data_IF_732176734563
#
_entry.id   IF_732176734563
#
_cell.length_a   1.000
_cell.length_b   1.000
_cell.length_c   1.000
_cell.angle_alpha   90.00
_cell.angle_beta   90.00
_cell.angle_gamma   90.00
#
_symmetry.space_group_name_H-M   'P 1'
#
loop_
_entity.id
_entity.type
_entity.pdbx_description
1 polymer ?
#
# COMPACT_ATOMS: atom_id res chain seq x y z
N UNK A 1 9.15 -11.09 -16.88
CA UNK A 1 8.19 -12.01 -16.33
C UNK A 1 7.20 -11.51 -14.60
N UNK A 2 6.30 -11.24 -15.61
CA UNK A 2 5.14 -10.30 -14.77
C UNK A 2 3.85 -10.96 -14.67
N UNK A 3 3.47 -11.22 -13.51
CA UNK A 3 2.46 -11.57 -12.86
C UNK A 3 2.22 -11.71 -11.24
N UNK A 4 3.67 -10.98 -10.57
CA UNK A 4 3.36 -10.91 -9.36
C UNK A 4 2.55 -10.03 -8.25
N UNK A 5 2.32 -10.81 -7.47
CA UNK A 5 1.44 -9.69 -6.69
C UNK A 5 2.10 -8.50 -5.96
N UNK A 6 1.50 -7.49 -6.35
CA UNK A 6 1.64 -5.97 -6.01
C UNK A 6 2.48 -5.37 -4.48
N UNK A 7 3.39 -5.89 -4.02
CA UNK A 7 3.79 -5.61 -3.07
C UNK A 7 4.05 -4.45 -2.41
N UNK A 8 3.62 -3.64 -1.56
CA UNK A 8 4.34 -2.44 -0.53
C UNK A 8 4.92 -2.51 0.91
N UNK A 9 6.14 -1.92 1.09
CA UNK A 9 6.28 -1.86 2.06
C UNK A 9 6.71 -0.23 2.76
N UNK A 10 5.25 -0.39 4.12
CA UNK A 10 4.92 0.93 4.31
C UNK A 10 5.68 1.23 5.58
N UNK A 11 6.04 2.51 5.65
CA UNK A 11 6.52 3.09 7.53
C UNK A 11 7.81 3.17 6.74
N UNK A 12 8.56 4.07 5.79
CA UNK A 12 9.73 3.88 5.52
C UNK A 12 9.94 5.57 6.24
N UNK A 13 11.01 5.03 7.36
CA UNK A 13 11.70 6.28 7.78
C UNK A 13 13.39 6.97 7.49
N UNK A 14 13.75 5.87 6.69
CA UNK A 14 15.32 5.98 6.05
C UNK A 14 15.19 5.83 4.91
N UNK A 15 16.74 6.10 4.43
CA UNK A 15 17.26 5.71 3.08
C UNK A 15 17.81 4.09 2.86
N UNK A 16 18.31 3.75 3.92
CA UNK A 16 18.64 1.73 3.80
C UNK A 16 17.63 1.54 3.85
N UNK A 17 16.25 1.68 4.33
CA UNK A 17 15.26 0.67 4.51
C UNK A 17 14.73 1.02 3.29
N UNK A 18 14.40 2.11 2.78
CA UNK A 18 13.63 2.62 1.10
C UNK A 18 14.41 1.47 -0.02
N UNK A 19 15.35 1.97 -0.05
CA UNK A 19 16.89 0.96 -0.71
C UNK A 19 17.06 -0.78 -0.69
N UNK A 20 16.60 -1.46 1.06
CA UNK A 20 16.19 -2.44 1.15
C UNK A 20 14.95 -2.85 0.26
N UNK A 21 13.84 -2.24 0.78
CA UNK A 21 12.67 -2.79 0.26
C UNK A 21 12.48 -2.77 -1.37
N UNK A 22 12.99 -2.18 -1.80
CA UNK A 22 13.65 -2.40 -3.58
C UNK A 22 14.01 -3.20 -3.92
N UNK A 23 15.33 -3.53 -3.13
CA UNK A 23 16.38 -4.22 -3.95
C UNK A 23 15.97 -5.78 -3.79
N UNK A 24 14.90 -5.85 -2.80
CA UNK A 24 14.30 -7.13 -2.49
C UNK A 24 13.00 -7.34 -3.45
N UNK A 25 12.86 -6.34 -4.03
CA UNK A 25 11.92 -6.53 -4.97
C UNK A 25 10.77 -5.90 -4.93
N UNK A 26 10.42 -4.81 -3.96
CA UNK A 26 9.12 -4.01 -3.69
C UNK A 26 8.65 -3.14 -4.94
N UNK A 27 7.38 -3.39 -5.20
CA UNK A 27 6.81 -2.27 -6.14
C UNK A 27 6.64 -1.20 -5.79
N UNK A 28 6.34 -0.91 -4.12
CA UNK A 28 5.82 0.88 -3.75
C UNK A 28 6.67 0.48 -2.89
N UNK A 29 7.30 1.27 -1.60
CA UNK A 29 7.45 2.23 -0.88
C UNK A 29 6.66 3.29 0.01
N UNK A 30 5.98 3.28 1.27
CA UNK A 30 5.37 4.44 1.88
C UNK A 30 5.80 5.08 2.94
N UNK A 31 5.21 5.89 3.23
CA UNK A 31 5.80 7.47 4.10
C UNK A 31 4.69 7.62 4.66
N UNK A 32 5.04 7.96 6.26
CA UNK A 32 3.88 8.62 7.08
C UNK A 32 3.98 10.05 7.47
N UNK A 33 2.77 10.76 7.03
CA UNK A 33 2.69 11.65 7.20
C UNK A 33 1.96 12.29 8.27
N UNK A 34 1.26 10.84 9.22
CA UNK A 34 -0.09 11.27 10.09
C UNK A 34 1.17 10.76 11.11
N UNK A 35 0.30 11.66 12.41
CA UNK A 35 0.78 10.96 13.98
C UNK A 35 1.32 9.66 14.17
N UNK A 36 2.47 9.26 13.90
CA UNK A 36 2.78 8.00 14.26
C UNK A 36 4.72 7.38 14.54
N UNK A 37 5.29 6.54 15.18
CA UNK A 37 5.99 6.12 15.56
C UNK A 37 6.96 6.41 13.74
N UNK A 38 6.48 6.30 13.09
CA UNK A 38 6.83 6.16 11.81
C UNK A 38 7.07 7.43 10.74
N UNK A 39 6.04 8.48 11.76
CA UNK A 39 6.09 9.81 10.93
C UNK A 39 7.08 10.67 10.80
N UNK A 40 7.63 11.09 9.55
CA UNK A 40 8.66 11.81 8.63
C UNK A 40 8.07 13.25 8.10
N UNK A 41 9.09 13.79 7.86
CA UNK A 41 8.79 15.25 7.16
C UNK A 41 8.94 14.79 5.76
N UNK A 42 7.53 15.94 4.81
CA UNK A 42 8.28 16.19 3.27
C UNK A 42 9.86 16.04 3.01
N UNK A 43 10.28 16.81 3.75
CA UNK A 43 11.62 17.10 3.58
C UNK A 43 12.82 15.88 3.32
N UNK A 44 12.32 15.24 4.32
CA UNK A 44 13.08 13.84 4.30
C UNK A 44 12.70 12.75 3.70
N UNK A 45 11.24 12.69 2.76
CA UNK A 45 10.87 11.82 2.24
C UNK A 45 11.51 12.37 1.03
N UNK A 46 11.40 13.54 0.86
CA UNK A 46 12.29 14.17 -0.61
C UNK A 46 13.57 13.56 -1.06
N UNK A 47 14.19 13.48 0.24
CA UNK A 47 16.12 13.16 0.29
C UNK A 47 16.01 11.65 -0.13
N UNK A 48 14.83 11.14 0.36
CA UNK A 48 14.60 9.25 -0.02
C UNK A 48 14.33 9.60 -1.14
N UNK A 49 13.07 9.76 -1.71
CA UNK A 49 12.62 9.53 -3.30
C UNK A 49 13.32 9.54 -4.42
N UNK A 50 13.80 10.90 -4.16
CA UNK A 50 14.89 11.30 -5.58
C UNK A 50 16.30 10.40 -5.56
N UNK A 51 16.42 9.09 -4.67
CA UNK A 51 17.22 8.10 -4.77
C UNK A 51 16.61 7.13 -5.07
N UNK A 52 15.59 6.80 -5.34
CA UNK A 52 14.94 5.29 -6.08
C UNK A 52 15.05 5.48 -7.02
N UNK A 53 14.88 4.23 -8.02
CA UNK A 53 14.51 3.93 -9.58
C UNK A 53 13.14 4.78 -9.58
N UNK A 54 13.19 5.01 -10.73
CA UNK A 54 11.94 6.37 -11.30
C UNK A 54 10.29 5.02 -11.37
N UNK A 55 10.71 3.75 -11.40
CA UNK A 55 9.43 2.67 -11.69
C UNK A 55 9.16 2.17 -9.97
N UNK A 56 9.14 2.68 -9.02
CA UNK A 56 8.83 2.34 -7.83
C UNK A 56 7.79 3.45 -7.60
N UNK A 57 6.66 2.93 -6.98
CA UNK A 57 5.67 3.73 -6.58
C UNK A 57 6.14 4.32 -5.14
N UNK A 58 5.75 5.84 -4.95
CA UNK A 58 6.09 6.65 -3.55
C UNK A 58 5.31 6.94 -3.29
N UNK A 59 4.40 6.40 -2.34
CA UNK A 59 3.28 6.51 -1.34
C UNK A 59 3.60 7.60 -0.37
N UNK A 60 2.48 8.57 -0.20
CA UNK A 60 2.55 8.96 1.07
C UNK A 60 1.16 8.76 1.78
N UNK A 61 1.06 8.57 3.12
CA UNK A 61 -0.01 8.39 3.92
C UNK A 61 -0.45 9.36 4.66
N UNK A 62 -1.80 9.55 4.69
CA UNK A 62 -2.30 10.81 5.42
C UNK A 62 -3.34 10.07 6.23
N UNK A 63 -3.80 10.65 7.43
CA UNK A 63 -5.29 10.13 7.79
C UNK A 63 -6.02 11.82 8.44
N UNK A 64 -7.17 11.90 7.91
CA UNK A 64 -8.15 12.88 7.82
C UNK A 64 -7.08 14.55 7.83
N UNK A 65 -6.44 14.41 6.89
CA UNK A 65 -5.85 15.52 6.70
C UNK A 65 -6.54 16.28 5.29
N UNK A 66 -6.32 17.91 5.87
CA UNK A 66 -6.97 18.83 4.48
C UNK A 66 -6.39 18.28 2.87
N UNK A 67 -6.92 18.30 2.07
CA UNK A 67 -6.75 17.91 0.51
C UNK A 67 -5.87 18.85 0.16
N UNK A 68 -5.76 19.85 0.27
CA UNK A 68 -4.59 20.73 0.02
C UNK A 68 -3.00 20.45 0.24
N UNK A 69 -3.40 20.03 1.59
CA UNK A 69 -2.47 19.77 2.44
C UNK A 69 -1.54 18.55 1.79
N UNK A 70 -2.57 17.44 1.69
CA UNK A 70 -2.20 16.21 1.25
C UNK A 70 -1.59 16.40 -0.09
N UNK A 71 -1.73 17.22 -1.19
CA UNK A 71 -1.40 17.61 -1.92
C UNK A 71 0.22 18.09 -2.33
N UNK A 72 0.10 19.11 -1.30
CA UNK A 72 1.08 20.03 -1.11
C UNK A 72 2.82 19.29 -0.52
N UNK A 73 2.23 18.04 0.21
CA UNK A 73 3.17 17.39 0.73
C UNK A 73 3.45 16.59 0.04
N UNK A 74 2.54 15.78 -0.97
CA UNK A 74 2.63 14.56 -2.20
C UNK A 74 3.86 15.75 -3.26
N UNK A 75 3.56 16.75 -3.55
CA UNK A 75 4.61 17.53 -4.46
C UNK A 75 5.69 17.72 -3.92
N UNK A 76 6.05 18.23 -2.37
CA UNK A 76 7.03 18.73 -1.61
C UNK A 76 7.91 17.56 -1.61
N UNK A 77 7.66 16.58 -1.61
CA UNK A 77 8.02 15.07 -1.28
C UNK A 77 8.17 14.04 -2.30
N UNK A 78 8.01 15.11 -3.64
CA UNK A 78 8.47 14.12 -4.68
C UNK A 78 8.01 12.60 -4.93
N UNK A 79 6.54 12.57 -4.14
CA UNK A 79 5.91 11.35 -4.40
C UNK A 79 4.92 11.43 -5.20
N UNK A 80 4.59 9.81 -5.96
CA UNK A 80 3.45 9.12 -6.89
C UNK A 80 2.21 9.50 -6.24
N UNK A 81 2.01 8.72 -5.46
CA UNK A 81 0.59 8.89 -5.06
C UNK A 81 0.28 9.10 -3.31
N UNK A 82 -1.00 9.37 -3.58
CA UNK A 82 -1.49 9.47 -1.92
C UNK A 82 -2.61 8.50 -1.62
N UNK A 83 -2.07 8.10 -0.16
CA UNK A 83 -3.04 7.02 0.66
C UNK A 83 -3.48 7.85 1.78
N UNK A 84 -5.02 7.86 1.50
CA UNK A 84 -5.66 8.37 2.40
C UNK A 84 -6.64 7.35 3.30
N UNK A 85 -6.04 7.42 4.90
CA UNK A 85 -6.26 5.99 5.22
C UNK A 85 -7.05 6.53 6.91
N UNK A 86 -7.73 7.94 6.48
CA UNK A 86 -8.53 7.87 7.84
C UNK A 86 -10.50 8.08 7.06
N UNK A 87 -10.82 8.89 7.65
CA UNK A 87 -11.87 9.38 7.15
C UNK A 87 -12.81 10.27 6.15
N UNK A 88 -11.90 10.56 4.97
CA UNK A 88 -11.92 11.22 4.00
C UNK A 88 -12.96 10.80 3.65
N UNK A 89 -13.86 11.74 3.39
CA UNK A 89 -15.27 11.49 2.06
C UNK A 89 -14.95 11.46 0.83
N UNK A 90 -15.57 10.78 -0.03
CA UNK A 90 -15.82 10.49 -1.45
C UNK A 90 -15.22 11.95 -2.11
N UNK A 91 -15.69 13.00 -1.07
CA UNK A 91 -15.40 14.37 -2.29
C UNK A 91 -14.15 14.74 -1.79
N UNK A 92 -13.60 14.52 -0.76
CA UNK A 92 -12.05 14.70 -0.69
C UNK A 92 -11.01 14.07 -1.22
N UNK A 93 -11.48 12.56 -1.59
CA UNK A 93 -10.80 11.75 -2.05
C UNK A 93 -10.70 12.40 -3.39
N UNK A 94 -11.89 12.69 -4.12
CA UNK A 94 -12.36 13.20 -5.49
C UNK A 94 -11.01 14.19 -5.86
N UNK A 95 -11.51 15.01 -4.73
CA UNK A 95 -10.33 16.81 -4.78
C UNK A 95 -8.61 16.34 -4.81
N UNK A 96 -8.55 15.51 -4.23
CA UNK A 96 -6.95 14.67 -4.43
C UNK A 96 -6.99 13.83 -5.47
N UNK A 97 -7.34 13.39 -5.88
CA UNK A 97 -7.32 12.49 -7.51
C UNK A 97 -7.68 13.58 -8.72
N UNK A 98 -7.67 14.92 -8.23
CA UNK A 98 -7.69 15.77 -9.08
C UNK A 98 -6.31 16.45 -9.54
N UNK A 99 -5.45 15.81 -8.19
CA UNK A 99 -4.28 17.22 -8.56
C UNK A 99 -2.91 15.54 -8.27
N UNK A 100 -3.66 14.67 -7.76
CA UNK A 100 -2.08 13.33 -7.66
C UNK A 100 -2.62 12.14 -8.66
N UNK A 101 -2.25 12.28 -9.11
CA UNK A 101 -2.26 10.56 -10.06
C UNK A 101 -3.00 9.35 -9.62
N UNK A 102 -1.85 8.55 -8.45
CA UNK A 102 -2.88 7.64 -7.66
C UNK A 102 -3.03 7.74 -6.42
N UNK A 103 -4.55 7.70 -6.37
CA UNK A 103 -5.06 7.64 -4.61
C UNK A 103 -5.29 6.46 -4.42
N UNK A 104 -4.94 6.04 -3.41
CA UNK A 104 -5.24 4.85 -2.47
C UNK A 104 -6.23 5.26 -1.51
N UNK A 105 -7.76 4.31 -1.28
CA UNK A 105 -8.82 4.46 -0.46
C UNK A 105 -8.28 3.08 0.99
N UNK A 106 -7.68 4.01 1.80
CA UNK A 106 -7.73 2.56 2.83
C UNK A 106 -9.25 2.62 3.48
N UNK A 107 -9.68 1.73 3.95
CA UNK A 107 -10.68 1.08 4.55
C UNK A 107 -10.35 0.03 5.46
N UNK A 108 -11.50 0.11 7.19
CA UNK A 108 -11.64 -1.00 7.77
C UNK A 108 -11.92 -2.23 7.39
N UNK A 109 -11.41 -3.15 7.40
CA UNK A 109 -12.67 -4.24 6.43
C UNK A 109 -13.68 -4.51 7.94
N UNK A 110 -14.82 -4.76 6.49
CA UNK A 110 -16.16 -4.93 7.74
C UNK A 110 -16.61 -3.75 8.08
N UNK A 111 -16.33 -2.81 7.94
CA UNK A 111 -17.05 -1.56 7.87
C UNK A 111 -17.82 -1.18 6.30
N UNK A 112 -18.51 0.24 6.91
CA UNK A 112 -19.66 0.24 5.88
C UNK A 112 -19.18 0.80 4.51
N UNK A 113 -17.72 1.57 4.85
CA UNK A 113 -17.32 2.15 3.88
C UNK A 113 -16.28 1.13 3.13
N UNK A 114 -15.80 -0.31 3.87
CA UNK A 114 -15.44 -1.24 2.52
C UNK A 114 -16.68 -1.89 2.02
N UNK A 115 -18.11 -1.78 2.16
CA UNK A 115 -19.10 -2.64 1.52
C UNK A 115 -18.90 -1.74 0.74
N UNK A 116 -19.10 -0.45 0.69
CA UNK A 116 -19.43 0.21 -0.36
C UNK A 116 -18.23 1.20 -1.05
N UNK A 117 -16.97 0.17 -1.67
CA UNK A 117 -15.64 1.36 -1.67
C UNK A 117 -15.72 1.75 -2.83
N UNK A 118 -16.19 1.18 -3.87
CA UNK A 118 -16.62 1.27 -5.06
C UNK A 118 -16.77 3.05 -5.33
N UNK A 119 -17.40 3.67 -3.78
CA UNK A 119 -18.19 5.12 -3.60
C UNK A 119 -16.93 6.24 -4.19
N UNK A 120 -15.75 5.93 -3.41
CA UNK A 120 -14.46 6.46 -3.40
C UNK A 120 -14.03 6.87 -4.82
N UNK A 121 -14.45 6.20 -5.73
CA UNK A 121 -14.07 6.56 -7.06
C UNK A 121 -12.42 6.63 -7.38
N UNK A 122 -11.60 5.53 -6.54
CA UNK A 122 -10.14 5.28 -6.62
C UNK A 122 -10.09 3.84 -7.26
N UNK A 123 -9.12 3.72 -8.37
CA UNK A 123 -8.73 2.18 -8.76
C UNK A 123 -8.27 1.09 -7.48
N UNK A 124 -7.57 1.79 -6.63
CA UNK A 124 -6.59 1.15 -5.55
C UNK A 124 -7.34 1.52 -4.16
N UNK A 125 -8.12 0.39 -3.27
CA UNK A 125 -8.22 0.19 -2.27
C UNK A 125 -7.67 -0.71 -1.50
N UNK A 126 -7.05 -0.04 -0.53
CA UNK A 126 -6.56 -1.04 0.50
C UNK A 126 -7.53 -1.02 1.47
N UNK A 127 -7.31 -2.48 2.43
CA UNK A 127 -8.41 -2.96 3.55
C UNK A 127 -6.97 -3.20 4.45
N UNK A 128 -7.50 -2.84 5.47
CA UNK A 128 -7.11 -2.55 7.16
C UNK A 128 -7.48 -3.56 8.01
N UNK A 129 -6.66 -4.10 8.89
CA UNK A 129 -7.70 -4.73 9.98
C UNK A 129 -8.52 -3.96 10.89
N UNK A 130 -9.61 -4.44 11.74
CA UNK A 130 -10.21 -3.52 12.84
C UNK A 130 -9.32 -3.37 13.81
N UNK A 131 -8.79 -2.36 14.06
CA UNK A 131 -8.61 -1.45 15.13
C UNK A 131 -7.14 -0.37 14.73
N UNK A 132 -6.86 -0.52 13.36
CA UNK A 132 -5.42 0.37 13.03
C UNK A 132 -4.42 -0.23 13.02
N UNK A 133 -3.78 0.02 11.80
CA UNK A 133 -2.73 -0.33 11.03
C UNK A 133 -1.63 -0.21 12.45
N UNK A 134 -0.98 -1.15 11.94
CA UNK A 134 0.42 -1.26 13.10
C UNK A 134 -0.09 -2.14 14.15
N UNK A 135 -0.93 -2.40 14.32
CA UNK A 135 -1.01 -3.38 15.73
C UNK A 135 -0.72 -5.01 15.85
N UNK A 136 -0.52 -5.33 14.65
CA UNK A 136 0.35 -7.16 14.39
C UNK A 136 -0.73 -7.46 15.04
N UNK A 137 -2.31 -7.22 14.93
CA UNK A 137 -3.62 -8.19 15.40
C UNK A 137 -3.78 -8.87 13.84
N UNK A 138 -3.52 -9.59 13.35
CA UNK A 138 -4.72 -10.95 12.90
C UNK A 138 -5.81 -10.68 12.85
N UNK A 139 -6.47 -10.20 11.37
CA UNK A 139 -8.26 -10.53 11.67
C UNK A 139 -8.73 -11.47 10.97
N UNK A 140 -10.08 -11.80 10.72
CA UNK A 140 -10.76 -12.51 10.10
C UNK A 140 -10.24 -12.39 8.89
N UNK A 141 -9.44 -12.25 8.00
CA UNK A 141 -9.42 -12.02 6.60
C UNK A 141 -10.95 -12.55 5.39
N UNK A 142 -12.22 -12.91 6.02
CA UNK A 142 -13.17 -13.31 5.47
C UNK A 142 -14.06 -12.20 5.14
N UNK A 143 -13.53 -11.20 5.82
CA UNK A 143 -14.29 -9.59 5.62
C UNK A 143 -13.46 -8.59 4.67
N UNK A 144 -12.52 -9.30 4.55
CA UNK A 144 -12.04 -8.64 3.48
C UNK A 144 -12.31 -9.18 1.75
N UNK A 145 -12.72 -10.20 2.12
CA UNK A 145 -13.82 -11.09 0.43
C UNK A 145 -15.07 -10.64 0.23
N UNK A 146 -15.45 -9.91 1.22
CA UNK A 146 -16.80 -8.97 1.66
C UNK A 146 -16.89 -7.73 0.51
N UNK A 147 -15.56 -7.35 0.22
CA UNK A 147 -15.36 -5.92 -0.49
C UNK A 147 -15.32 -6.01 -1.68
N UNK A 148 -16.65 -4.93 -1.89
CA UNK A 148 -17.13 -4.37 -3.50
C UNK A 148 -16.15 -4.67 -4.59
N UNK A 149 -16.73 -5.19 -5.71
CA UNK A 149 -15.83 -5.45 -6.86
C UNK A 149 -14.77 -4.07 -7.30
N UNK A 150 -13.72 -4.23 -6.74
CA UNK A 150 -12.29 -3.10 -6.73
C UNK A 150 -11.57 -3.52 -7.33
N UNK A 151 -10.85 -3.08 -8.25
CA UNK A 151 -9.91 -4.03 -9.73
C UNK A 151 -8.65 -3.92 -8.95
N UNK A 152 -8.52 -3.09 -7.99
CA UNK A 152 -6.71 -3.15 -6.74
C UNK A 152 -6.84 -3.40 -5.52
N UNK A 153 -7.14 -4.40 -5.01
CA UNK A 153 -7.80 -4.59 -3.54
C UNK A 153 -6.01 -4.84 -3.25
N UNK A 154 -5.78 -3.84 -2.30
CA UNK A 154 -4.67 -4.07 -1.11
C UNK A 154 -4.96 -5.00 0.17
N UNK A 155 -4.58 -5.78 -0.09
CA UNK A 155 -4.82 -6.05 2.05
C UNK A 155 -3.54 -6.07 2.91
N UNK A 156 -4.13 -5.21 3.45
CA UNK A 156 -3.27 -4.74 4.95
C UNK A 156 -3.69 -5.36 6.46
N UNK A 157 -2.71 -4.86 7.56
CA UNK A 157 -3.13 -5.21 8.61
C UNK A 157 -2.77 -6.89 9.51
N UNK A 158 -1.56 -6.68 9.93
CA UNK A 158 -1.36 -7.44 10.89
C UNK A 158 -0.37 -8.59 9.64
N UNK A 159 -0.02 -8.52 8.42
CA UNK A 159 0.09 -9.09 7.84
C UNK A 159 1.61 -9.03 8.18
N UNK A 160 2.76 -10.16 7.94
CA UNK A 160 3.43 -10.76 8.54
C UNK A 160 4.54 -11.76 7.87
N UNK A 161 5.87 -12.43 7.50
CA UNK A 161 6.12 -13.21 6.76
C UNK A 161 5.46 -14.45 6.79
N UNK A 162 4.92 -14.92 8.02
CA UNK A 162 4.70 -16.29 8.74
C UNK A 162 3.23 -16.47 8.65
N UNK A 163 2.33 -14.94 7.84
CA UNK A 163 0.47 -15.39 7.26
C UNK A 163 0.53 -14.94 6.14
N UNK A 164 1.49 -14.25 5.26
CA UNK A 164 0.73 -13.35 3.85
C UNK A 164 0.78 -14.82 2.87
N UNK A 165 1.55 -15.87 3.34
CA UNK A 165 0.78 -16.70 2.26
C UNK A 165 -0.71 -17.18 2.49
N UNK A 166 -1.31 -17.71 3.98
CA UNK A 166 -2.43 -17.92 3.69
C UNK A 166 -3.22 -17.10 3.85
N UNK A 167 -2.77 -15.52 3.99
CA UNK A 167 -3.77 -14.66 3.18
C UNK A 167 -3.92 -14.34 2.31
N UNK A 168 -3.00 -14.30 1.14
CA UNK A 168 -3.05 -14.27 -0.09
C UNK A 168 -4.13 -15.60 -0.91
N UNK A 169 -3.81 -16.23 -0.42
CA UNK A 169 -4.46 -17.77 -0.74
C UNK A 169 -5.59 -17.87 -0.41
N UNK A 170 -6.15 -16.88 0.72
CA UNK A 170 -8.01 -16.95 1.32
C UNK A 170 -8.43 -15.70 0.44
N UNK A 171 -7.72 -14.44 0.50
CA UNK A 171 -8.25 -13.23 0.00
C UNK A 171 -8.02 -13.14 -1.48
N UNK A 172 -7.45 -13.58 -1.98
CA UNK A 172 -6.65 -13.41 -3.41
C UNK A 172 -6.42 -11.84 -3.51
N UNK A 173 -5.97 -11.20 -2.96
CA UNK A 173 -6.02 -9.64 -3.32
C UNK A 173 -4.71 -9.37 -4.64
N UNK A 174 -5.14 -8.33 -5.27
CA UNK A 174 -4.22 -7.62 -6.03
C UNK A 174 -2.86 -7.63 -5.87
N UNK A 175 -2.87 -6.95 -4.34
CA UNK A 175 -1.88 -6.56 -3.66
C UNK A 175 -1.23 -6.94 -2.41
N UNK A 176 -0.43 -6.55 -1.86
CA UNK A 176 -0.48 -6.70 0.01
C UNK A 176 0.70 -5.48 0.14
N UNK A 177 0.07 -5.02 1.16
CA UNK A 177 0.93 -3.58 2.22
C UNK A 177 1.47 -4.20 3.60
N UNK A 178 2.32 -3.90 3.88
CA UNK A 178 3.06 -4.49 5.42
C UNK A 178 3.79 -3.17 5.93
N UNK A 179 3.52 -3.17 7.00
CA UNK A 179 5.08 -1.79 8.26
C UNK A 179 5.43 -2.69 9.11
N UNK A 180 4.37 -2.82 10.18
CA UNK A 180 5.30 -3.32 11.66
C UNK A 180 5.58 -5.19 11.35
N UNK A 181 4.72 -5.59 10.41
CA UNK A 181 5.18 -7.36 10.30
C UNK A 181 6.35 -7.32 10.19
N UNK A 182 7.20 -6.71 9.28
CA UNK A 182 8.61 -6.95 8.85
C UNK A 182 9.82 -5.68 9.12
N UNK A 183 9.20 -5.20 10.73
CA UNK A 183 10.57 -4.35 11.71
C UNK A 183 11.07 -5.19 12.59
N UNK A 184 12.35 -4.34 12.45
CA UNK A 184 12.98 -5.11 13.97
C UNK A 184 12.70 -4.15 15.51
N UNK A 185 12.37 -2.72 14.95
CA UNK A 185 11.74 -2.03 16.05
C UNK A 185 10.83 -1.18 15.08
N UNK A 186 10.32 -0.19 15.70
CA UNK A 186 9.35 1.36 15.07
C UNK A 186 9.76 2.12 14.46
N UNK A 187 9.69 1.80 12.94
CA UNK A 187 10.53 2.70 11.98
C UNK A 187 11.79 1.95 11.26
N UNK A 188 12.14 0.96 11.85
CA UNK A 188 13.42 0.23 11.49
C UNK A 188 12.94 -0.93 10.73
N UNK A 189 13.30 -0.95 9.22
CA UNK A 189 13.06 -2.74 8.81
C UNK A 189 14.08 -3.92 8.98
N UNK A 190 13.59 -4.96 9.41
CA UNK A 190 14.58 -6.32 9.17
C UNK A 190 14.56 -6.81 7.96
N UNK A 191 15.81 -6.70 7.26
CA UNK A 191 16.10 -7.25 6.10
C UNK A 191 15.84 -9.02 6.00
N UNK A 192 15.81 -9.85 6.50
CA UNK A 192 15.07 -11.13 6.09
C UNK A 192 13.77 -11.19 6.53
N UNK A 193 13.03 -10.59 7.29
CA UNK A 193 11.60 -10.07 7.04
C UNK A 193 10.87 -9.76 5.90
N UNK A 194 12.09 -8.19 5.47
CA UNK A 194 11.22 -7.87 4.54
C UNK A 194 11.42 -9.22 3.20
N UNK A 195 12.67 -9.32 2.81
CA UNK A 195 12.97 -10.80 1.94
C UNK A 195 11.83 -11.85 2.35
N UNK A 196 11.51 -11.95 3.18
CA UNK A 196 10.86 -13.45 3.30
C UNK A 196 9.17 -12.71 2.88
N UNK A 197 8.81 -11.62 3.68
CA UNK A 197 7.06 -11.30 3.03
C UNK A 197 7.52 -11.05 1.85
N UNK A 198 8.21 -10.70 0.88
CA UNK A 198 7.92 -10.39 -0.61
C UNK A 198 7.77 -11.84 -1.42
N UNK A 199 9.01 -12.48 -0.90
CA UNK A 199 9.43 -13.66 -1.38
C UNK A 199 8.09 -14.75 -1.72
N UNK A 200 7.11 -14.79 -0.35
CA UNK A 200 6.24 -15.70 0.21
C UNK A 200 4.91 -15.56 -0.09
N UNK A 201 4.47 -13.62 -0.47
CA UNK A 201 3.46 -13.03 -0.81
C UNK A 201 3.83 -13.52 -2.39
N UNK A 202 4.46 -13.45 -3.18
CA UNK A 202 4.69 -13.76 -4.85
C UNK A 202 4.36 -15.04 -5.16
N UNK A 203 5.09 -16.40 -4.16
CA UNK A 203 5.14 -17.54 -4.07
C UNK A 203 3.28 -18.24 -3.78
N UNK A 204 2.84 -17.56 -3.01
CA UNK A 204 1.36 -17.65 -2.69
C UNK A 204 0.25 -16.91 -3.91
N UNK A 205 1.09 -15.93 -4.94
CA UNK A 205 -0.22 -15.46 -5.75
C UNK A 205 -0.78 -16.51 -6.77
N UNK A 206 -2.08 -16.57 -6.78
CA UNK A 206 -2.45 -17.46 -8.27
C UNK A 206 -1.68 -17.49 -9.16
N UNK A 207 -1.38 -18.15 -10.19
CA UNK A 207 -0.80 -18.52 -11.99
C UNK A 207 -2.19 -17.02 -12.56
N UNK A 208 -1.19 -16.35 -13.31
CA UNK A 208 -1.76 -15.23 -14.06
C UNK A 208 -2.92 -16.30 -14.70
N UNK A 209 -4.00 -15.94 -14.59
CA UNK A 209 -4.93 -16.23 -15.84
C UNK A 209 -4.74 -15.75 -16.97
N UNK A 210 -3.78 -15.69 -17.79
CA UNK A 210 -3.27 -15.65 -19.61
C UNK A 210 -4.60 -16.02 -20.37
N UNK A 211 -5.66 -15.08 -20.16
CA UNK A 211 -6.78 -15.60 -21.50
C UNK A 211 -5.73 -14.96 -23.05
N UNK A 212 -6.46 -15.92 -23.78
CA UNK A 212 -5.77 -16.28 -25.10
C UNK A 212 -5.52 -14.91 -25.94
N UNK A 213 -6.15 -13.85 -25.31
CA UNK A 213 -5.69 -12.38 -25.43
C UNK A 213 -5.72 -11.30 -24.89
N UNK A 214 -5.59 -11.29 -23.68
CA UNK A 214 -5.33 -10.14 -22.78
C UNK A 214 -3.81 -10.58 -22.24
N UNK A 215 -3.34 -9.33 -22.53
CA UNK A 215 -1.99 -9.33 -21.68
C UNK A 215 -2.41 -8.89 -20.29
N UNK A 216 -1.21 -9.78 -19.36
CA UNK A 216 -1.44 -9.53 -17.86
C UNK A 216 -1.31 -7.54 -17.96
N UNK A 217 -1.87 -6.99 -17.13
CA UNK A 217 -2.70 -5.70 -16.20
C UNK A 217 -1.12 -5.87 -16.08
N UNK A 218 0.35 -4.56 -16.69
CA UNK A 218 1.46 -4.11 -16.10
C UNK A 218 1.18 -2.37 -15.65
N UNK A 219 0.78 -2.52 -14.39
CA UNK A 219 1.12 -1.33 -13.58
C UNK A 219 2.52 -0.31 -14.18
N UNK A 220 3.25 -1.07 -14.69
CA UNK A 220 3.98 0.09 -15.44
C UNK A 220 4.57 -0.01 -16.54
N UNK A 221 3.08 -0.27 -17.99
CA UNK A 221 2.51 0.12 -18.83
C UNK A 221 1.64 1.53 -18.74
N UNK A 222 1.11 1.88 -17.42
CA UNK A 222 0.80 3.12 -17.41
C UNK A 222 2.00 4.28 -17.21
N UNK A 223 1.33 4.86 -18.85
CA UNK A 223 2.42 5.94 -19.14
C UNK A 223 2.69 6.64 -17.54
N UNK A 224 4.25 7.09 -17.39
CA UNK A 224 4.26 7.74 -16.17
C UNK A 224 4.30 9.11 -16.59
#
# INVERSE_FOLDING_TARGET
VIGAMFVKICGITNEDDALLAVAMGADAVGFVFAPSPRQIAAQQAYDITRRLPPEILTVGLFRDEHPELVVDTIHRAGLKAAQLHGHESPAMVEEVAKQVRWVIKAVVAGSPDARHADRFGTDMVLVDAPGGGGAGKVFDWTLAAEIADVPRLILAGGLTPDNVTDAVQRVRPWGVDVSSGVEKSPGRKDPLKVRHFIQRAREAAPPLHVGPDEMPYDWADDDW
#
